data_IF_984548131935
#
_entry.id   IF_984548131935
#
_cell.length_a   1.000
_cell.length_b   1.000
_cell.length_c   1.000
_cell.angle_alpha   90.00
_cell.angle_beta   90.00
_cell.angle_gamma   90.00
#
_symmetry.space_group_name_H-M   'P 1'
#
loop_
_entity.id
_entity.type
_entity.pdbx_description
1 polymer ?
#
# COMPACT_ATOMS: atom_id res chain seq x y z
N UNK A 1 -8.20 3.99 24.31
CA UNK A 1 -7.83 4.75 23.23
C UNK A 1 -7.14 3.67 22.44
N UNK A 2 -7.62 4.60 20.92
CA UNK A 2 -7.22 3.68 19.89
C UNK A 2 -6.12 3.68 19.22
N UNK A 3 -5.26 2.39 19.29
CA UNK A 3 -3.76 2.59 18.65
C UNK A 3 -3.42 2.01 17.29
N UNK A 4 -2.50 2.53 16.44
CA UNK A 4 -2.42 2.26 15.00
C UNK A 4 -1.18 1.71 14.76
N UNK A 5 -0.55 0.69 14.33
CA UNK A 5 0.85 0.85 13.93
C UNK A 5 0.45 0.59 12.39
N UNK A 6 1.93 1.49 11.47
CA UNK A 6 1.77 2.21 10.46
C UNK A 6 3.17 1.19 9.75
N UNK A 7 3.00 1.49 8.58
CA UNK A 7 3.48 0.58 7.28
C UNK A 7 3.48 1.32 5.94
N UNK A 8 5.28 1.00 5.63
CA UNK A 8 5.38 1.94 4.22
C UNK A 8 5.63 0.63 3.41
N UNK A 9 4.85 0.51 2.26
CA UNK A 9 4.91 -0.39 1.24
C UNK A 9 5.98 -0.02 -0.27
N UNK A 10 7.00 -0.40 -0.70
CA UNK A 10 7.59 0.30 -1.65
C UNK A 10 7.54 -0.53 -2.97
N UNK A 11 6.42 0.00 -3.95
CA UNK A 11 6.70 -0.51 -5.48
C UNK A 11 7.29 -0.21 -6.41
N UNK A 12 8.61 -0.76 -6.86
CA UNK A 12 8.77 -0.12 -8.24
C UNK A 12 7.79 -0.35 -9.05
N UNK A 13 7.88 1.05 -9.99
CA UNK A 13 7.10 1.31 -11.38
C UNK A 13 7.82 1.74 -12.23
N UNK A 14 8.70 0.74 -12.59
CA UNK A 14 9.53 1.42 -13.97
C UNK A 14 8.57 1.22 -14.81
N UNK A 15 8.23 2.40 -15.96
CA UNK A 15 7.46 2.21 -16.84
C UNK A 15 7.98 2.68 -18.18
N UNK A 16 8.42 1.82 -18.99
CA UNK A 16 9.05 2.11 -20.30
C UNK A 16 8.01 2.70 -21.29
N UNK A 17 6.83 2.27 -21.29
CA UNK A 17 5.92 2.72 -22.20
C UNK A 17 4.07 3.35 -21.40
N UNK A 18 3.30 3.18 -22.27
CA UNK A 18 1.88 3.41 -22.03
C UNK A 18 1.36 1.93 -21.61
N UNK A 19 1.23 1.26 -21.89
CA UNK A 19 0.80 -0.24 -21.63
C UNK A 19 1.36 -0.68 -20.66
N UNK A 20 2.29 -0.37 -20.17
CA UNK A 20 2.99 -1.03 -19.02
C UNK A 20 1.81 -0.26 -17.34
N UNK A 21 1.42 0.67 -17.59
CA UNK A 21 0.27 1.86 -16.63
C UNK A 21 -0.86 0.53 -16.43
N UNK A 22 -1.80 0.11 -17.27
CA UNK A 22 -2.39 -0.83 -16.47
C UNK A 22 -1.55 -2.51 -15.75
N UNK A 23 -0.81 -2.83 -15.96
CA UNK A 23 -0.14 -3.62 -15.24
C UNK A 23 0.68 -2.84 -14.26
N UNK A 24 0.84 -1.71 -14.01
CA UNK A 24 0.98 -1.66 -12.21
C UNK A 24 -0.18 -1.51 -11.58
N UNK A 25 -1.18 -0.47 -12.01
CA UNK A 25 -2.21 -0.49 -11.87
C UNK A 25 -2.45 -1.78 -11.15
N UNK A 26 -3.01 -2.89 -11.56
CA UNK A 26 -3.18 -4.41 -11.21
C UNK A 26 -1.95 -4.61 -10.48
N UNK A 27 -1.04 -4.61 -10.25
CA UNK A 27 -0.02 -5.01 -8.88
C UNK A 27 -0.45 -4.31 -7.84
N UNK A 28 -0.63 -3.04 -8.27
CA UNK A 28 -1.11 -2.25 -6.83
C UNK A 28 -1.91 -2.28 -6.19
N UNK A 29 -3.16 -3.02 -6.90
CA UNK A 29 -4.82 -3.66 -6.47
C UNK A 29 -4.42 -4.89 -5.80
N UNK A 30 -3.73 -5.50 -6.27
CA UNK A 30 -2.82 -7.02 -5.61
C UNK A 30 -3.04 -6.77 -4.40
N UNK A 31 -1.85 -5.69 -3.78
CA UNK A 31 -0.85 -5.84 -2.93
C UNK A 31 -1.58 -4.76 -2.21
N UNK A 32 -2.56 -3.92 -2.48
CA UNK A 32 -3.84 -3.42 -1.59
C UNK A 32 -4.68 -4.14 -0.85
N UNK A 33 -5.42 -5.35 -1.82
CA UNK A 33 -5.99 -6.52 -1.45
C UNK A 33 -5.85 -7.11 -0.46
N UNK A 34 -4.76 -7.58 -0.82
CA UNK A 34 -4.24 -8.32 0.31
C UNK A 34 -3.59 -7.89 1.30
N UNK A 35 -3.26 -6.19 1.29
CA UNK A 35 -2.74 -5.69 2.84
C UNK A 35 -4.59 -5.19 3.17
N UNK A 36 -5.30 -5.68 2.85
CA UNK A 36 -6.86 -5.23 3.21
C UNK A 36 -7.47 -6.31 4.14
N UNK A 37 -6.75 -7.44 3.06
CA UNK A 37 -7.38 -9.19 4.06
C UNK A 37 -6.56 -9.03 5.19
N UNK A 38 -5.55 -8.43 5.72
CA UNK A 38 -5.11 -8.86 6.48
C UNK A 38 -4.64 -7.18 7.45
N UNK A 39 -6.21 -6.61 7.38
CA UNK A 39 -6.45 -5.56 8.28
C UNK A 39 -6.09 -3.67 8.35
N UNK A 40 -5.08 -4.04 7.05
CA UNK A 40 -4.31 -2.58 6.85
C UNK A 40 -5.51 -1.80 6.06
N UNK A 41 -5.04 -0.34 6.31
CA UNK A 41 -5.96 0.78 5.63
C UNK A 41 -4.86 1.33 4.80
N UNK A 42 -5.38 2.08 3.52
CA UNK A 42 -4.59 2.97 2.76
C UNK A 42 -4.97 4.11 3.55
N UNK A 43 -3.91 5.14 3.92
CA UNK A 43 -3.74 6.44 4.08
C UNK A 43 -3.12 7.34 3.28
N UNK A 44 -2.57 7.00 2.56
CA UNK A 44 -1.73 7.74 1.47
C UNK A 44 -1.12 7.08 0.56
N UNK A 45 -0.90 7.79 -0.65
CA UNK A 45 0.27 7.19 -1.73
C UNK A 45 1.08 8.53 -2.22
N UNK A 46 2.52 8.03 -2.45
CA UNK A 46 3.53 8.83 -2.86
C UNK A 46 4.00 8.58 -4.37
N UNK A 47 4.08 8.94 -5.23
CA UNK A 47 4.52 8.11 -6.58
C UNK A 47 5.34 8.97 -7.24
N UNK A 48 6.60 8.48 -7.54
CA UNK A 48 7.79 9.41 -8.40
C UNK A 48 8.01 8.55 -9.85
N UNK A 49 8.62 8.94 -10.72
CA UNK A 49 8.94 8.08 -11.85
C UNK A 49 9.64 6.98 -11.27
N UNK A 50 9.94 6.75 -10.57
CA UNK A 50 10.57 5.16 -10.45
C UNK A 50 10.08 4.33 -9.38
N UNK A 51 8.94 4.54 -8.66
CA UNK A 51 8.50 3.68 -7.58
C UNK A 51 7.09 4.44 -6.64
N UNK A 52 5.97 3.68 -6.25
CA UNK A 52 5.18 4.21 -5.80
C UNK A 52 5.09 3.68 -4.31
N UNK A 53 4.98 4.81 -3.26
CA UNK A 53 4.96 4.44 -1.52
C UNK A 53 3.25 4.58 -0.99
N UNK A 54 3.45 2.94 -0.75
CA UNK A 54 1.68 3.13 0.09
C UNK A 54 1.89 3.03 1.30
N UNK A 55 1.29 4.23 2.29
CA UNK A 55 1.31 4.36 3.58
C UNK A 55 -0.09 3.88 4.10
N UNK A 56 0.73 2.72 4.98
CA UNK A 56 -0.37 1.79 5.46
C UNK A 56 -1.07 2.21 6.45
N UNK A 57 -2.42 2.07 7.20
CA UNK A 57 -2.30 1.72 9.27
C UNK A 57 -2.91 0.80 9.46
N UNK A 58 -2.81 0.09 10.47
CA UNK A 58 -3.71 -0.68 11.26
C UNK A 58 -4.08 -0.98 12.54
N UNK A 59 -5.01 -0.84 13.02
CA UNK A 59 -5.57 -0.64 14.04
C UNK A 59 -5.20 -1.90 15.34
N UNK A 60 -4.53 -1.48 16.14
CA UNK A 60 -3.73 -2.33 16.78
C UNK A 60 -4.75 -2.87 17.88
N UNK A 61 -4.97 -4.55 18.56
CA UNK A 61 -5.68 -4.92 19.50
C UNK A 61 -5.39 -4.57 20.60
N UNK A 62 -6.56 -3.95 21.49
CA UNK A 62 -6.32 -3.40 22.44
C UNK A 62 -5.69 -3.74 23.95
N UNK A 63 -6.34 -5.57 23.28
CA UNK A 63 -6.39 -6.61 24.42
C UNK A 63 -4.95 -7.27 23.98
N UNK A 64 -4.13 -6.55 23.36
CA UNK A 64 -2.71 -7.43 23.10
C UNK A 64 -2.00 -7.40 24.14
N UNK A 65 -2.24 -6.67 24.88
CA UNK A 65 -1.48 -5.92 26.13
C UNK A 65 -0.81 -7.86 27.05
#
# INVERSE_FOLDING_TARGET
MKRFEYDVVYMKTEVTDASSQGAISHHVRKVLNRMGREGWDLVSVAQDQTQVRLFMKRELAEDAA
#
